data_IF_677105322264
#
_entry.id   IF_677105322264
#
_cell.length_a   1.000
_cell.length_b   1.000
_cell.length_c   1.000
_cell.angle_alpha   90.00
_cell.angle_beta   90.00
_cell.angle_gamma   90.00
#
_symmetry.space_group_name_H-M   'P 1'
#
loop_
_entity.id
_entity.type
_entity.pdbx_description
1 polymer ?
#
# COMPACT_ATOMS: atom_id res chain seq x y z
N UNK A 1 -20.24 -16.57 -4.75
CA UNK A 1 -19.84 -15.45 -5.35
C UNK A 1 -20.36 -14.63 -5.44
N UNK A 2 -20.41 -13.27 -4.88
CA UNK A 2 -21.43 -12.53 -5.35
C UNK A 2 -20.51 -10.92 -5.38
N UNK A 3 -19.99 -10.37 -6.56
CA UNK A 3 -19.11 -9.23 -7.26
C UNK A 3 -20.33 -8.75 -7.65
N UNK A 4 -20.50 -7.28 -6.86
CA UNK A 4 -21.25 -6.21 -6.98
C UNK A 4 -20.52 -5.36 -7.21
N UNK A 5 -21.31 -4.59 -8.06
CA UNK A 5 -20.66 -3.47 -8.83
C UNK A 5 -21.64 -2.00 -8.56
N UNK A 6 -20.63 -1.03 -8.05
CA UNK A 6 -21.41 0.13 -7.52
C UNK A 6 -21.01 1.51 -8.35
N UNK A 7 -21.83 2.21 -9.34
CA UNK A 7 -21.19 3.44 -9.59
C UNK A 7 -21.19 3.97 -8.72
N UNK A 8 -19.67 4.63 -8.29
CA UNK A 8 -19.57 5.83 -7.57
C UNK A 8 -18.71 7.07 -7.69
N UNK A 9 -19.14 8.20 -7.19
CA UNK A 9 -18.35 9.66 -7.85
C UNK A 9 -16.63 9.28 -7.88
N UNK A 10 -16.27 10.45 -8.04
CA UNK A 10 -14.63 10.63 -8.71
C UNK A 10 -13.75 10.50 -6.89
N UNK A 11 -14.38 11.24 -5.83
CA UNK A 11 -13.96 11.10 -4.85
C UNK A 11 -13.43 9.79 -4.49
N UNK A 12 -14.56 9.19 -4.36
CA UNK A 12 -14.91 7.76 -3.60
C UNK A 12 -14.08 6.50 -4.88
N UNK A 13 -14.41 6.49 -5.91
CA UNK A 13 -13.02 5.87 -6.30
C UNK A 13 -12.17 6.19 -6.47
N UNK A 14 -11.09 7.61 -6.32
CA UNK A 14 -9.55 7.62 -5.66
C UNK A 14 -9.78 6.85 -4.62
N UNK A 15 -10.51 7.09 -3.44
CA UNK A 15 -9.91 6.49 -1.98
C UNK A 15 -10.02 5.03 -2.07
N UNK A 16 -10.79 4.67 -3.01
CA UNK A 16 -10.84 3.30 -3.37
C UNK A 16 -9.72 2.48 -3.90
N UNK A 17 -9.36 3.70 -5.01
CA UNK A 17 -8.43 3.05 -5.67
C UNK A 17 -7.04 2.82 -5.18
N UNK A 18 -6.87 4.67 -4.52
CA UNK A 18 -5.41 4.70 -3.46
C UNK A 18 -5.29 3.46 -2.58
N UNK A 19 -6.60 3.23 -1.66
CA UNK A 19 -6.47 1.96 -0.91
C UNK A 19 -6.41 0.55 -1.23
N UNK A 20 -6.58 0.64 -2.26
CA UNK A 20 -6.63 -0.62 -3.13
C UNK A 20 -4.73 -0.98 -3.45
N UNK A 21 -4.38 0.13 -4.40
CA UNK A 21 -3.02 0.40 -4.74
C UNK A 21 -1.79 0.23 -3.39
N UNK A 22 -2.20 1.13 -2.13
CA UNK A 22 -1.53 0.96 -1.32
C UNK A 22 -1.50 -0.77 -0.53
N UNK A 23 -2.89 -1.39 -0.11
CA UNK A 23 -2.90 -2.89 -0.02
C UNK A 23 -2.10 -3.93 -0.40
N UNK A 24 -2.35 -3.63 -2.23
CA UNK A 24 -1.14 -4.53 -3.12
C UNK A 24 0.01 -4.10 -2.81
N UNK A 25 0.39 -2.87 -2.60
CA UNK A 25 1.97 -2.77 -2.38
C UNK A 25 2.74 -3.39 -1.00
N UNK A 26 2.08 -3.19 -0.23
CA UNK A 26 2.00 -3.56 1.37
C UNK A 26 2.50 -5.10 1.50
N UNK A 27 0.80 -5.35 1.26
CA UNK A 27 0.90 -6.93 1.69
C UNK A 27 1.82 -8.21 1.03
N UNK A 28 2.15 -7.59 -0.74
CA UNK A 28 3.10 -8.73 -0.87
C UNK A 28 4.32 -8.68 -0.21
N UNK A 29 4.91 -7.39 0.14
CA UNK A 29 5.81 -7.43 0.71
C UNK A 29 6.10 -7.79 1.95
N UNK A 30 5.21 -7.47 3.19
CA UNK A 30 5.00 -7.94 4.26
C UNK A 30 5.22 -8.95 5.01
N UNK A 31 4.20 -9.83 3.93
CA UNK A 31 3.71 -11.15 4.09
C UNK A 31 5.36 -11.80 4.14
N UNK A 32 6.59 -11.37 3.03
CA UNK A 32 7.69 -11.73 3.03
C UNK A 32 8.48 -11.63 3.79
N UNK A 33 8.27 -10.04 4.27
CA UNK A 33 9.40 -9.33 5.26
C UNK A 33 9.13 -9.46 6.57
N UNK A 34 8.14 -10.35 7.08
CA UNK A 34 7.51 -10.28 8.50
C UNK A 34 8.37 -11.91 8.75
N UNK A 35 7.98 -12.86 7.39
CA UNK A 35 8.30 -13.95 7.33
C UNK A 35 10.14 -13.73 7.50
N UNK A 36 10.84 -13.55 6.68
CA UNK A 36 12.05 -13.14 6.66
C UNK A 36 12.78 -12.88 7.96
N UNK A 37 12.09 -11.78 8.19
CA UNK A 37 12.56 -11.16 9.86
C UNK A 37 12.37 -12.59 10.70
N UNK A 38 11.44 -12.96 10.73
CA UNK A 38 11.45 -14.39 11.90
C UNK A 38 12.05 -15.45 11.30
N UNK A 39 13.11 -15.48 10.73
CA UNK A 39 13.57 -16.88 10.02
C UNK A 39 12.59 -17.42 9.22
N UNK A 40 11.60 -17.23 8.69
CA UNK A 40 10.58 -18.86 8.85
C UNK A 40 10.68 -18.52 6.88
N UNK A 41 10.95 -19.55 6.13
CA UNK A 41 11.15 -20.73 4.70
C UNK A 41 9.76 -20.00 4.02
N UNK A 42 8.86 -19.49 4.61
CA UNK A 42 7.34 -19.03 3.54
C UNK A 42 6.97 -17.68 4.12
N UNK A 43 6.44 -16.96 2.72
CA UNK A 43 5.60 -16.05 3.22
C UNK A 43 4.49 -16.24 4.01
N UNK A 44 4.00 -15.32 5.03
CA UNK A 44 2.85 -15.58 5.99
C UNK A 44 1.74 -15.22 4.87
N UNK A 45 0.57 -15.34 5.21
CA UNK A 45 -0.62 -15.35 4.67
C UNK A 45 -0.72 -13.88 5.09
N UNK A 46 -1.69 -13.18 4.48
CA UNK A 46 -2.35 -11.74 5.20
C UNK A 46 -2.98 -11.38 5.91
N UNK A 47 -3.51 -12.68 6.67
CA UNK A 47 -4.07 -12.55 7.98
C UNK A 47 -3.30 -13.11 9.33
N UNK A 48 -1.91 -14.09 8.93
CA UNK A 48 -1.22 -14.20 9.52
C UNK A 48 -0.08 -12.65 9.93
N UNK A 49 -0.14 -11.83 9.35
CA UNK A 49 0.51 -10.73 9.23
C UNK A 49 -0.28 -9.86 9.66
N UNK A 50 -1.60 -9.60 9.88
CA UNK A 50 -2.31 -8.52 10.15
C UNK A 50 -3.05 -9.24 11.68
N UNK A 51 -2.87 -10.33 11.86
CA UNK A 51 -3.15 -10.92 13.40
C UNK A 51 -2.19 -11.06 14.61
N UNK A 52 -1.10 -10.86 14.00
CA UNK A 52 0.40 -10.43 14.76
C UNK A 52 0.22 -9.05 15.35
N UNK A 53 0.65 -9.08 16.90
CA UNK A 53 0.97 -6.90 17.20
C UNK A 53 2.07 -6.97 16.10
N UNK A 54 3.17 -7.75 16.16
CA UNK A 54 4.32 -7.05 14.81
C UNK A 54 4.04 -6.87 13.67
N UNK A 55 3.10 -7.72 12.97
CA UNK A 55 2.92 -7.58 11.56
C UNK A 55 1.43 -6.44 11.45
N UNK A 56 1.04 -6.80 12.40
CA UNK A 56 0.09 -5.27 12.50
C UNK A 56 0.34 -3.78 12.40
N UNK A 57 1.74 -3.63 13.59
CA UNK A 57 2.09 -2.54 13.35
C UNK A 57 3.26 -2.29 12.43
N UNK A 58 3.61 -3.07 11.74
CA UNK A 58 4.38 -3.54 9.85
C UNK A 58 3.77 -2.73 9.38
N UNK A 59 2.25 -3.05 8.94
CA UNK A 59 0.88 -2.77 7.95
C UNK A 59 0.72 -1.57 8.41
N UNK A 60 0.82 -0.79 9.68
CA UNK A 60 0.30 0.42 9.71
C UNK A 60 1.81 1.65 9.72
N UNK A 61 2.33 1.06 10.45
CA UNK A 61 3.64 1.91 9.74
C UNK A 61 3.83 1.99 8.39
N UNK A 62 4.06 1.05 7.55
CA UNK A 62 3.61 1.16 5.91
C UNK A 62 2.95 1.81 5.56
N UNK A 63 2.17 1.06 5.46
CA UNK A 63 0.54 2.16 5.29
C UNK A 63 0.47 3.91 5.40
N UNK A 64 0.82 4.00 6.51
CA UNK A 64 0.84 5.67 6.56
C UNK A 64 2.11 5.73 5.79
N UNK A 65 3.15 5.48 5.60
CA UNK A 65 4.18 5.75 4.61
C UNK A 65 3.89 6.30 3.10
N UNK A 66 3.16 5.00 2.73
CA UNK A 66 2.65 4.79 1.45
C UNK A 66 1.41 6.11 1.11
N UNK A 67 0.60 6.31 2.32
CA UNK A 67 -0.50 7.29 2.71
C UNK A 67 -0.26 8.79 2.20
N UNK A 68 1.14 9.20 3.28
CA UNK A 68 2.05 10.33 2.49
C UNK A 68 2.71 10.52 1.54
N UNK A 69 2.69 9.64 0.92
CA UNK A 69 3.30 9.85 -0.67
C UNK A 69 2.15 10.00 -1.06
N UNK A 70 1.07 9.49 -1.34
CA UNK A 70 -0.31 9.54 -1.87
C UNK A 70 -0.72 10.56 -1.88
N UNK A 71 -0.84 11.26 -0.39
CA UNK A 71 -1.37 12.73 -0.52
C UNK A 71 -0.26 13.92 -1.07
N UNK A 72 1.05 13.69 -0.97
CA UNK A 72 2.26 14.88 -1.22
C UNK A 72 1.92 14.71 -3.14
N UNK A 73 1.71 13.45 -3.42
CA UNK A 73 1.01 13.17 -4.73
C UNK A 73 -0.16 13.69 -5.43
N UNK A 74 -0.92 14.48 -4.86
CA UNK A 74 -1.89 14.97 -4.94
C UNK A 74 -3.00 13.55 -5.47
N UNK A 75 -3.00 12.35 -5.36
CA UNK A 75 -4.11 11.09 -5.09
C UNK A 75 -4.91 11.22 -4.10
N UNK A 76 -4.70 11.51 -2.96
CA UNK A 76 -5.39 11.84 -1.47
C UNK A 76 -5.65 12.99 -1.67
N UNK A 77 -6.73 13.22 -1.03
CA UNK A 77 -7.19 14.64 0.01
C UNK A 77 -6.90 14.82 1.39
N UNK A 78 -6.23 15.50 1.82
CA UNK A 78 -5.75 14.95 3.16
C UNK A 78 -7.31 16.27 3.79
N UNK A 79 -7.19 15.49 4.44
CA UNK A 79 -8.54 16.38 6.03
C UNK A 79 -8.95 17.38 6.40
N UNK A 80 -7.49 17.87 6.35
CA UNK A 80 -7.39 19.78 6.61
C UNK A 80 -7.98 20.50 5.25
N UNK A 81 -8.14 20.01 4.02
CA UNK A 81 -8.66 20.66 3.06
C UNK A 81 -9.78 20.30 3.33
N UNK A 82 -10.91 19.84 3.72
CA UNK A 82 -12.02 19.74 3.71
C UNK A 82 -13.01 20.84 4.69
N UNK A 83 -12.33 21.66 5.08
CA UNK A 83 -13.05 22.51 6.02
C UNK A 83 -13.80 23.42 5.90
N UNK A 84 -14.61 23.46 4.39
CA UNK A 84 -15.54 24.59 4.02
C UNK A 84 -16.68 24.10 3.03
N UNK A 85 -17.12 22.86 3.39
CA UNK A 85 -18.05 22.37 2.24
C UNK A 85 -19.11 21.61 3.27
N UNK A 86 -20.07 21.88 3.24
CA UNK A 86 -21.38 21.14 4.33
C UNK A 86 -22.02 20.29 3.42
N UNK A 87 -21.57 19.30 3.04
CA UNK A 87 -22.25 18.07 2.45
C UNK A 87 -21.43 16.80 1.93
N UNK A 88 -21.54 16.21 3.39
CA UNK A 88 -22.17 14.95 3.46
C UNK A 88 -20.80 13.76 2.75
N UNK A 89 -19.77 14.56 2.59
CA UNK A 89 -18.22 13.46 2.14
C UNK A 89 -17.47 12.98 3.39
N UNK A 90 -17.66 11.92 4.10
CA UNK A 90 -17.28 11.70 5.40
C UNK A 90 -15.36 11.94 5.44
N UNK A 91 -14.89 12.94 5.89
CA UNK A 91 -13.05 12.95 6.10
C UNK A 91 -12.97 11.41 5.87
N UNK A 92 -12.21 11.21 4.83
CA UNK A 92 -11.48 9.78 4.78
C UNK A 92 -10.29 10.10 5.30
N UNK A 93 -9.92 9.78 6.83
CA UNK A 93 -8.74 10.02 7.10
C UNK A 93 -8.03 8.66 6.69
N UNK A 94 -6.44 9.17 6.85
CA UNK A 94 -5.16 7.78 6.72
C UNK A 94 -6.23 6.47 7.48
N UNK A 95 -6.34 6.99 8.73
CA UNK A 95 -7.06 6.27 9.57
C UNK A 95 -8.34 5.36 9.43
N UNK A 96 -9.04 5.66 8.93
CA UNK A 96 -10.05 5.41 8.17
C UNK A 96 -9.41 3.90 6.65
N UNK A 97 -8.55 4.49 6.03
CA UNK A 97 -7.91 3.51 4.97
C UNK A 97 -7.34 2.56 5.57
N UNK A 98 -6.30 2.86 6.23
CA UNK A 98 -5.35 1.40 7.26
C UNK A 98 -6.89 0.61 7.80
N UNK A 99 -8.00 1.10 8.97
CA UNK A 99 -8.92 0.74 9.05
C UNK A 99 -9.44 -0.74 7.90
N UNK A 100 -9.90 0.25 7.01
CA UNK A 100 -10.35 -0.98 5.66
C UNK A 100 -9.77 -1.65 5.51
N UNK A 101 -8.03 -1.55 5.64
CA UNK A 101 -7.40 -2.19 4.75
C UNK A 101 -7.11 -3.46 5.99
N UNK A 102 -6.98 -3.09 7.27
CA UNK A 102 -7.30 -4.75 7.69
C UNK A 102 -8.66 -5.34 7.65
N UNK A 103 -9.79 -4.50 7.75
CA UNK A 103 -11.13 -5.46 7.58
C UNK A 103 -11.11 -6.24 6.33
N UNK A 104 -10.59 -5.78 5.14
CA UNK A 104 -10.22 -6.51 3.58
C UNK A 104 -9.62 -7.68 3.69
N UNK A 105 -8.57 -7.26 4.84
CA UNK A 105 -7.34 -8.25 4.96
C UNK A 105 -7.87 -9.92 5.80
N UNK A 106 -8.85 -9.30 6.42
CA UNK A 106 -9.39 -10.15 7.69
C UNK A 106 -10.37 -10.95 6.89
N UNK A 107 -10.99 -10.43 5.87
CA UNK A 107 -11.96 -11.33 4.82
C UNK A 107 -11.58 -12.43 3.89
N UNK A 108 -9.78 -12.35 3.66
CA UNK A 108 -8.92 -12.98 2.75
C UNK A 108 -7.96 -13.43 3.33
N UNK A 109 -8.23 -13.82 4.82
CA UNK A 109 -6.88 -14.21 6.05
C UNK A 109 -5.86 -15.32 5.22
N UNK A 110 -6.56 -16.29 4.09
CA UNK A 110 -5.20 -17.55 3.34
C UNK A 110 -4.58 -16.90 2.39
N UNK A 111 -4.59 -15.73 1.98
CA UNK A 111 -4.38 -15.24 1.00
C UNK A 111 -2.81 -15.35 0.90
N UNK A 112 -2.07 -15.28 0.15
CA UNK A 112 -0.69 -15.58 0.07
C UNK A 112 -0.43 -14.83 -1.11
N UNK A 113 -0.18 -13.52 -1.34
CA UNK A 113 0.08 -12.53 -2.93
C UNK A 113 1.59 -13.27 -3.27
N UNK A 114 1.63 -13.63 -4.54
CA UNK A 114 2.51 -13.90 -5.42
C UNK A 114 3.99 -12.79 -5.74
N UNK A 115 4.69 -13.63 -5.03
CA UNK A 115 6.07 -12.35 -4.97
C UNK A 115 6.45 -12.30 -6.87
N UNK A 116 6.37 -13.37 -7.68
CA UNK A 116 6.77 -13.32 -8.91
C UNK A 116 6.03 -12.24 -9.89
N UNK A 117 5.01 -12.16 -9.30
CA UNK A 117 3.92 -11.06 -10.43
C UNK A 117 3.96 -9.82 -9.50
N UNK A 118 4.42 -9.66 -8.69
CA UNK A 118 4.58 -8.81 -7.77
C UNK A 118 5.50 -8.32 -8.34
N UNK A 119 6.85 -8.94 -8.71
CA UNK A 119 8.19 -8.35 -9.15
C UNK A 119 8.03 -8.43 -10.27
N UNK A 120 7.18 -9.14 -11.26
CA UNK A 120 7.03 -8.66 -12.48
C UNK A 120 5.83 -7.26 -12.91
N UNK A 121 5.34 -6.95 -11.67
CA UNK A 121 4.55 -5.52 -11.66
C UNK A 121 4.80 -4.51 -10.75
N UNK A 122 6.06 -4.78 -10.47
CA UNK A 122 7.07 -3.90 -9.31
C UNK A 122 7.69 -2.79 -9.85
N UNK A 123 7.08 -2.09 -11.05
CA UNK A 123 7.04 -0.69 -10.82
C UNK A 123 5.36 0.23 -10.89
N UNK A 124 4.85 -0.57 -11.57
CA UNK A 124 3.16 -0.16 -11.40
C UNK A 124 2.97 -0.53 -9.71
N UNK A 125 3.52 -1.81 -8.86
CA UNK A 125 3.28 -1.68 -7.36
C UNK A 125 3.70 -0.69 -6.83
N UNK A 126 4.97 -0.57 -6.61
CA UNK A 126 6.27 -0.11 -5.55
C UNK A 126 7.00 0.68 -6.27
N UNK A 127 7.12 0.56 -7.08
CA UNK A 127 8.02 1.60 -7.95
C UNK A 127 7.27 2.96 -8.52
N UNK A 128 6.08 3.05 -8.53
CA UNK A 128 5.18 4.52 -8.30
C UNK A 128 5.54 5.10 -7.33
N UNK A 129 5.36 4.37 -6.02
CA UNK A 129 5.66 5.10 -4.71
C UNK A 129 6.95 5.30 -4.49
N UNK A 130 8.15 4.38 -4.90
CA UNK A 130 9.44 4.37 -4.66
C UNK A 130 10.34 5.65 -5.50
N UNK A 131 9.65 5.50 -6.97
CA UNK A 131 9.64 7.28 -7.87
C UNK A 131 9.26 8.60 -6.86
N UNK A 132 8.26 8.84 -6.72
CA UNK A 132 8.15 9.75 -5.99
C UNK A 132 8.87 10.19 -4.35
N UNK A 133 9.29 9.33 -4.07
CA UNK A 133 10.15 9.66 -2.67
C UNK A 133 11.27 10.84 -2.90
N UNK A 134 10.47 11.94 -2.00
CA UNK A 134 11.45 12.77 -1.62
C UNK A 134 12.64 12.97 -0.17
N UNK A 135 13.11 14.07 -0.51
CA UNK A 135 13.85 14.81 1.20
C UNK A 135 12.40 14.52 2.26
N UNK A 136 11.45 15.68 1.53
CA UNK A 136 10.74 15.52 2.35
C UNK A 136 9.59 14.93 2.77
N UNK A 137 9.08 13.65 1.77
CA UNK A 137 8.53 12.43 2.03
C UNK A 137 9.40 11.19 1.62
N UNK A 138 9.99 11.15 2.63
CA UNK A 138 11.61 9.56 2.52
C UNK A 138 10.58 8.42 2.97
N UNK A 139 10.84 7.37 2.55
CA UNK A 139 10.17 6.20 2.55
C UNK A 139 10.91 4.71 3.13
N UNK A 140 11.79 5.18 4.19
CA UNK A 140 12.76 4.59 4.67
C UNK A 140 12.22 3.07 5.82
N UNK A 141 10.83 3.25 5.76
CA UNK A 141 9.92 1.56 6.37
C UNK A 141 10.18 0.84 4.83
N UNK A 142 9.42 1.19 3.44
CA UNK A 142 9.34 0.63 2.43
C UNK A 142 10.80 0.20 1.82
N UNK A 143 11.28 0.73 2.11
CA UNK A 143 12.46 0.67 1.38
C UNK A 143 13.28 -0.65 2.66
N UNK A 144 13.37 -0.30 3.66
CA UNK A 144 13.95 -1.15 4.61
C UNK A 144 13.25 -2.60 4.40
N UNK A 145 11.78 -2.98 4.04
CA UNK A 145 11.39 -4.03 3.87
C UNK A 145 11.68 -4.58 2.55
N UNK A 146 11.44 -3.62 1.61
CA UNK A 146 12.16 -4.41 0.25
C UNK A 146 13.77 -5.05 0.40
N UNK A 147 14.95 -3.82 0.72
CA UNK A 147 16.56 -4.85 0.83
C UNK A 147 16.25 -6.37 1.78
N UNK A 148 15.06 -5.90 3.13
CA UNK A 148 14.79 -7.46 3.70
C UNK A 148 14.85 -8.43 3.24
N UNK A 149 13.73 -8.35 2.10
CA UNK A 149 13.59 -9.34 0.79
C UNK A 149 14.40 -9.52 -0.46
N UNK A 150 15.46 -8.96 -0.36
CA UNK A 150 16.63 -8.73 -1.65
C UNK A 150 16.17 -8.52 -2.88
N UNK A 151 15.11 -7.02 -2.26
CA UNK A 151 14.97 -6.60 -3.90
C UNK A 151 15.53 -4.95 -3.58
N UNK A 152 16.10 -4.69 -4.50
CA UNK A 152 16.37 -3.00 -4.27
C UNK A 152 15.41 -2.12 -4.89
N UNK A 153 15.10 -1.30 -3.84
CA UNK A 153 13.93 -0.22 -4.34
C UNK A 153 14.37 1.05 -5.41
N UNK A 154 16.20 0.84 -5.77
CA UNK A 154 16.39 2.44 -7.02
C UNK A 154 15.50 1.05 -8.17
N UNK A 155 15.99 0.21 -8.17
CA UNK A 155 15.55 -0.98 -9.13
C UNK A 155 13.89 -0.72 -9.66
N UNK A 156 13.00 -0.35 -8.74
CA UNK A 156 11.55 -0.74 -8.69
C UNK A 156 11.24 0.38 -9.20
N UNK A 157 11.84 1.55 -9.23
CA UNK A 157 12.01 3.00 -9.03
C UNK A 157 12.07 2.99 -10.53
N UNK A 158 13.48 2.92 -11.09
CA UNK A 158 13.88 2.79 -12.34
C UNK A 158 12.79 2.19 -13.21
N UNK A 159 12.38 1.13 -12.92
CA UNK A 159 11.35 0.30 -13.48
C UNK A 159 9.81 1.29 -14.13
N UNK A 160 9.54 1.72 -12.67
CA UNK A 160 8.41 2.76 -12.58
C UNK A 160 8.18 3.83 -13.82
N UNK A 161 9.65 4.89 -13.96
CA UNK A 161 10.44 5.93 -14.73
C UNK A 161 10.34 5.52 -16.54
N UNK A 162 10.98 3.94 -16.33
CA UNK A 162 11.44 3.83 -17.72
C UNK A 162 10.26 3.43 -18.70
N UNK A 163 8.53 2.67 -17.80
CA UNK A 163 7.57 2.60 -18.50
C UNK A 163 6.85 3.68 -18.67
N UNK A 164 6.66 4.80 -17.70
CA UNK A 164 5.89 6.15 -18.01
C UNK A 164 7.14 6.96 -19.09
N UNK A 165 7.92 7.05 -19.11
CA UNK A 165 8.78 7.50 -20.19
C UNK A 165 8.53 7.41 -21.44
N UNK A 166 7.83 6.28 -22.01
CA UNK A 166 7.05 6.10 -23.12
C UNK A 166 5.98 6.55 -23.62
N UNK A 167 5.32 7.72 -22.95
CA UNK A 167 3.87 8.23 -23.06
C UNK A 167 4.24 9.64 -23.45
#
# INVERSE_FOLDING_TARGET
GNVRCAVVNEDDFRVASAGKSIWTSAFWLLCRSVAAERGLPRALTVGEVVDSEHGADAVRTLARELLDCAEAAGELRRADDTAGDDGAAGDVTQEAIVRAMFEYSRSIPSSVPSLEMALKEGGFRNGWFLARRTVESPQPTHEAHLRRIGVDPDVLAAMHLEQNARE
#
